data_IF_734426376141
#
_entry.id   IF_734426376141
#
_cell.length_a   1.000
_cell.length_b   1.000
_cell.length_c   1.000
_cell.angle_alpha   90.00
_cell.angle_beta   90.00
_cell.angle_gamma   90.00
#
_symmetry.space_group_name_H-M   'P 1'
#
loop_
_entity.id
_entity.type
_entity.pdbx_description
1 polymer ?
#
# COMPACT_ATOMS: atom_id res chain seq x y z
N UNK A 1 18.79 -10.50 -3.04
CA UNK A 1 18.51 -10.15 -4.51
C UNK A 1 17.74 -11.20 -5.16
N UNK A 2 16.73 -11.28 -5.79
CA UNK A 2 16.37 -12.42 -6.25
C UNK A 2 16.26 -12.20 -8.29
N UNK A 3 17.57 -12.46 -8.12
CA UNK A 3 17.77 -12.21 -10.10
C UNK A 3 17.05 -12.87 -10.86
N UNK A 4 16.28 -11.92 -12.15
CA UNK A 4 15.92 -13.00 -13.26
C UNK A 4 16.51 -13.37 -13.99
N UNK A 5 16.55 -14.47 -15.04
CA UNK A 5 17.21 -14.97 -15.75
C UNK A 5 17.80 -14.14 -16.71
N UNK A 6 16.71 -13.31 -17.34
CA UNK A 6 17.30 -12.05 -18.21
C UNK A 6 18.01 -11.53 -17.24
N UNK A 7 17.91 -10.71 -16.58
CA UNK A 7 18.65 -10.02 -15.35
C UNK A 7 19.96 -10.85 -15.30
N UNK A 8 19.89 -11.77 -15.31
CA UNK A 8 21.61 -12.29 -15.19
C UNK A 8 22.28 -12.31 -16.82
N UNK A 9 21.72 -12.70 -17.54
CA UNK A 9 22.29 -12.54 -19.17
C UNK A 9 22.28 -10.70 -18.89
N UNK A 10 22.01 -9.93 -19.01
CA UNK A 10 22.21 -9.02 -18.97
C UNK A 10 23.13 -8.36 -18.28
N UNK A 11 23.77 -8.82 -16.90
CA UNK A 11 25.03 -8.54 -16.11
C UNK A 11 26.24 -9.23 -16.76
N UNK A 12 25.73 -10.70 -17.46
CA UNK A 12 26.86 -10.99 -17.75
C UNK A 12 27.58 -10.36 -19.09
N UNK A 13 26.44 -10.22 -20.14
CA UNK A 13 26.50 -9.49 -21.02
C UNK A 13 27.26 -7.86 -21.49
N UNK A 14 27.14 -7.15 -20.18
CA UNK A 14 27.88 -6.14 -19.64
C UNK A 14 28.98 -6.13 -19.53
N UNK A 15 29.88 -7.12 -18.45
CA UNK A 15 30.72 -7.47 -18.03
C UNK A 15 31.77 -8.29 -18.90
N UNK A 16 31.10 -8.73 -20.46
CA UNK A 16 31.83 -9.36 -21.51
C UNK A 16 32.16 -7.71 -22.45
N UNK A 17 30.66 -7.06 -22.70
CA UNK A 17 31.64 -5.67 -23.42
C UNK A 17 32.50 -4.79 -22.53
N UNK A 18 32.46 -4.81 -21.06
CA UNK A 18 33.32 -3.78 -20.62
C UNK A 18 34.53 -4.78 -20.47
N UNK A 19 34.96 -6.09 -20.46
CA UNK A 19 36.30 -6.33 -21.33
C UNK A 19 36.90 -6.68 -22.28
N UNK A 20 35.70 -6.98 -23.09
CA UNK A 20 35.88 -6.69 -24.45
C UNK A 20 36.43 -5.19 -24.99
N UNK A 21 36.34 -3.83 -24.30
CA UNK A 21 36.36 -2.61 -24.74
C UNK A 21 38.05 -2.11 -23.80
N UNK A 22 38.70 -3.53 -23.20
CA UNK A 22 39.37 -3.51 -22.92
C UNK A 22 40.64 -4.33 -23.25
N UNK A 23 40.27 -4.51 -24.32
CA UNK A 23 41.23 -5.48 -25.38
C UNK A 23 41.56 -7.06 -24.66
N UNK A 24 40.78 -7.13 -23.85
CA UNK A 24 40.59 -8.68 -22.74
C UNK A 24 39.59 -9.41 -23.37
N UNK A 25 40.32 -10.95 -23.29
CA UNK A 25 39.24 -11.90 -23.61
C UNK A 25 38.38 -12.95 -22.63
N UNK A 26 37.67 -12.74 -22.65
CA UNK A 26 36.30 -13.43 -22.10
C UNK A 26 36.46 -14.66 -21.11
N UNK A 27 37.73 -15.22 -21.64
CA UNK A 27 38.45 -16.04 -20.25
C UNK A 27 39.57 -15.34 -18.98
N UNK A 28 39.53 -14.31 -19.26
CA UNK A 28 40.19 -13.29 -18.74
C UNK A 28 38.99 -13.41 -17.53
N UNK A 29 37.70 -12.78 -18.15
CA UNK A 29 36.84 -12.38 -17.34
C UNK A 29 35.92 -13.44 -16.45
N UNK A 30 36.12 -14.88 -16.89
CA UNK A 30 36.30 -16.02 -16.14
C UNK A 30 36.70 -16.28 -15.19
N UNK A 31 38.31 -16.06 -15.18
CA UNK A 31 39.48 -16.19 -14.12
C UNK A 31 38.80 -15.15 -13.00
N UNK A 32 38.86 -13.73 -13.33
CA UNK A 32 38.62 -12.83 -12.75
C UNK A 32 37.25 -12.93 -11.55
N UNK A 33 36.12 -13.96 -12.24
CA UNK A 33 35.16 -14.24 -11.58
C UNK A 33 35.43 -15.51 -10.62
N UNK A 34 36.23 -16.17 -10.92
CA UNK A 34 36.17 -17.01 -10.06
C UNK A 34 35.38 -18.92 -10.82
N UNK A 35 35.29 -18.50 -12.22
CA UNK A 35 34.42 -19.89 -12.73
C UNK A 35 35.71 -20.29 -14.02
N UNK A 36 34.60 -21.47 -14.09
CA UNK A 36 35.33 -21.89 -15.62
C UNK A 36 35.03 -21.59 -17.19
N UNK A 37 35.55 -21.03 -17.70
CA UNK A 37 35.46 -20.31 -19.10
C UNK A 37 34.21 -20.80 -19.52
N UNK A 38 33.92 -22.49 -19.65
CA UNK A 38 32.76 -23.12 -20.23
C UNK A 38 31.18 -22.82 -19.38
N UNK A 39 31.38 -22.28 -18.25
CA UNK A 39 30.04 -21.74 -17.10
C UNK A 39 30.22 -20.54 -17.57
N UNK A 40 31.01 -19.63 -18.23
CA UNK A 40 30.41 -18.29 -18.78
C UNK A 40 29.97 -18.34 -20.00
N UNK A 41 29.87 -19.22 -21.18
CA UNK A 41 28.80 -19.66 -21.97
C UNK A 41 27.68 -20.37 -21.36
N UNK A 42 27.48 -21.16 -20.68
CA UNK A 42 26.36 -21.51 -19.96
C UNK A 42 25.55 -20.67 -18.98
N UNK A 43 26.57 -19.44 -18.45
CA UNK A 43 25.57 -18.07 -18.23
C UNK A 43 25.13 -17.19 -19.06
N UNK A 44 25.99 -17.35 -20.45
CA UNK A 44 25.01 -16.08 -21.41
C UNK A 44 23.53 -17.49 -22.31
N UNK A 45 23.60 -18.39 -22.09
CA UNK A 45 22.82 -19.30 -22.53
C UNK A 45 21.07 -19.23 -22.36
N UNK A 46 20.34 -18.61 -23.58
CA UNK A 46 18.72 -18.62 -22.72
C UNK A 46 18.44 -20.18 -22.91
N UNK A 47 19.23 -21.32 -22.89
CA UNK A 47 18.15 -22.71 -22.94
C UNK A 47 19.03 -23.14 -21.64
N UNK A 48 20.07 -22.55 -21.07
CA UNK A 48 20.36 -23.43 -19.63
C UNK A 48 21.08 -22.04 -19.15
N UNK A 49 20.46 -21.02 -18.74
CA UNK A 49 20.42 -19.43 -17.75
C UNK A 49 20.84 -20.23 -16.42
N UNK A 50 22.04 -20.34 -16.13
CA UNK A 50 22.59 -20.47 -14.83
C UNK A 50 22.05 -18.42 -14.09
N UNK A 51 21.78 -18.57 -12.66
CA UNK A 51 21.65 -17.56 -12.35
C UNK A 51 23.30 -16.94 -11.93
N UNK A 52 23.59 -15.24 -12.09
CA UNK A 52 24.32 -14.89 -11.38
C UNK A 52 23.91 -14.69 -9.92
N UNK A 53 25.04 -15.51 -8.98
CA UNK A 53 24.98 -15.36 -7.56
C UNK A 53 25.57 -14.00 -7.48
N UNK A 54 24.78 -13.08 -5.64
CA UNK A 54 24.90 -12.17 -5.38
C UNK A 54 26.56 -11.80 -5.38
N UNK A 55 27.19 -12.89 -4.95
CA UNK A 55 28.82 -12.56 -5.34
C UNK A 55 29.53 -12.18 -6.66
N UNK A 56 29.42 -13.01 -7.38
CA UNK A 56 29.53 -12.47 -8.94
C UNK A 56 29.12 -11.32 -9.60
N UNK A 57 27.31 -11.02 -8.78
CA UNK A 57 27.02 -9.16 -9.19
C UNK A 57 27.85 -8.38 -8.39
N UNK A 58 28.52 -8.38 -7.04
CA UNK A 58 29.20 -7.24 -6.62
C UNK A 58 30.56 -7.34 -7.20
N UNK A 59 31.28 -8.50 -7.86
CA UNK A 59 32.33 -8.11 -8.52
C UNK A 59 32.17 -7.98 -9.97
N UNK A 60 30.88 -7.85 -10.75
CA UNK A 60 30.22 -7.21 -12.28
C UNK A 60 30.86 -5.98 -11.39
N UNK A 61 30.18 -5.26 -10.40
CA UNK A 61 30.04 -3.84 -10.00
C UNK A 61 31.59 -3.32 -9.64
N UNK A 62 31.71 -3.73 -8.98
CA UNK A 62 33.68 -3.36 -8.60
C UNK A 62 34.15 -3.13 -9.87
N UNK A 63 34.40 -4.32 -10.84
CA UNK A 63 35.53 -4.20 -11.91
C UNK A 63 35.09 -3.30 -12.80
N UNK A 64 33.56 -3.35 -13.04
CA UNK A 64 33.09 -2.95 -14.69
C UNK A 64 31.84 -1.85 -14.28
N UNK A 65 31.31 -1.66 -13.04
CA UNK A 65 30.47 -0.93 -12.88
C UNK A 65 29.40 -1.70 -12.69
N UNK A 66 27.89 -1.23 -12.27
CA UNK A 66 26.86 -1.61 -13.02
C UNK A 66 25.90 -1.35 -14.16
N UNK A 67 25.53 -2.31 -14.85
CA UNK A 67 24.60 -2.42 -16.10
C UNK A 67 23.77 -0.84 -15.91
N UNK A 68 23.73 -0.33 -17.04
CA UNK A 68 22.88 1.06 -17.17
C UNK A 68 21.64 0.33 -18.15
N UNK A 69 20.37 1.06 -16.73
CA UNK A 69 18.90 0.43 -16.78
C UNK A 69 18.78 1.30 -17.34
N UNK A 70 17.06 0.93 -18.03
CA UNK A 70 15.94 2.17 -18.66
C UNK A 70 15.89 2.60 -17.76
N UNK A 71 15.68 4.32 -18.18
CA UNK A 71 15.23 5.14 -16.75
C UNK A 71 13.39 4.80 -16.00
N UNK A 72 14.00 5.12 -15.39
CA UNK A 72 12.69 3.99 -14.31
C UNK A 72 11.77 5.05 -12.90
N UNK A 73 10.59 5.22 -12.88
CA UNK A 73 10.49 5.68 -11.47
C UNK A 73 10.52 4.22 -10.16
N UNK A 74 11.47 4.76 -8.75
CA UNK A 74 11.78 3.68 -8.36
C UNK A 74 10.37 4.59 -6.85
N UNK A 75 9.98 3.48 -6.59
CA UNK A 75 8.59 3.25 -5.46
C UNK A 75 9.05 2.13 -4.57
N UNK A 76 8.12 2.77 -3.05
CA UNK A 76 8.08 1.37 -2.44
C UNK A 76 6.18 0.83 -2.80
N UNK A 77 6.49 -0.31 -3.26
CA UNK A 77 4.61 -0.74 -3.40
C UNK A 77 4.45 -1.49 -2.66
N UNK A 78 3.09 -2.24 -2.42
CA UNK A 78 2.34 -3.35 -2.58
C UNK A 78 2.19 -3.65 -3.68
N UNK A 79 2.81 -4.63 -3.94
CA UNK A 79 2.96 -5.88 -5.52
C UNK A 79 2.32 -6.69 -5.78
N UNK A 80 1.51 -6.91 -5.91
CA UNK A 80 -0.05 -7.97 -6.35
C UNK A 80 0.57 -8.50 -8.10
N UNK A 81 -0.16 -9.45 -7.95
CA UNK A 81 -0.05 -10.48 -9.27
C UNK A 81 -1.28 -10.16 -10.27
N UNK A 82 -2.34 -10.22 -9.95
CA UNK A 82 -3.54 -9.60 -10.17
C UNK A 82 -4.45 -8.73 -9.86
N UNK A 83 -5.62 -8.21 -10.33
CA UNK A 83 -6.68 -7.39 -9.67
C UNK A 83 -7.20 -8.47 -8.80
N UNK A 84 -7.36 -9.16 -9.32
CA UNK A 84 -8.42 -10.34 -8.27
C UNK A 84 -7.52 -10.18 -6.61
N UNK A 85 -6.30 -10.50 -6.76
CA UNK A 85 -5.41 -10.98 -5.45
C UNK A 85 -5.31 -9.13 -4.89
N UNK A 86 -5.76 -7.95 -5.48
CA UNK A 86 -5.41 -6.77 -5.04
C UNK A 86 -7.35 -6.88 -4.46
N UNK A 87 -7.81 -6.97 -5.29
CA UNK A 87 -9.72 -6.62 -4.95
C UNK A 87 -9.65 -7.53 -3.60
N UNK A 88 -9.37 -8.75 -4.01
CA UNK A 88 -9.80 -10.06 -2.35
C UNK A 88 -9.14 -9.07 -1.72
N UNK A 89 -8.11 -8.59 -1.30
CA UNK A 89 -7.37 -8.56 0.01
C UNK A 89 -7.41 -7.30 0.29
N UNK A 90 -8.53 -6.21 -0.71
CA UNK A 90 -8.55 -4.68 -0.22
C UNK A 90 -8.95 -4.87 1.14
N UNK A 91 -9.93 -4.86 1.58
CA UNK A 91 -10.12 -4.92 3.29
C UNK A 91 -9.84 -5.47 3.89
N UNK A 92 -9.03 -6.77 4.23
CA UNK A 92 -8.15 -7.21 5.00
C UNK A 92 -7.06 -6.25 5.16
N UNK A 93 -6.19 -6.02 4.10
CA UNK A 93 -5.26 -4.88 3.96
C UNK A 93 -5.49 -3.85 4.86
N UNK A 94 -6.57 -3.03 4.62
CA UNK A 94 -6.85 -1.77 4.94
C UNK A 94 -6.77 -1.47 6.48
N UNK A 95 -8.09 -3.43 6.83
CA UNK A 95 -8.17 -3.36 8.32
C UNK A 95 -7.10 -3.46 9.03
N UNK A 96 -6.20 -3.98 8.47
CA UNK A 96 -4.42 -4.14 9.12
C UNK A 96 -3.50 -2.95 9.02
N UNK A 97 -4.19 -2.39 8.33
CA UNK A 97 -3.20 -0.74 8.19
C UNK A 97 -4.04 -0.33 9.67
N UNK A 98 -5.40 -0.05 9.87
CA UNK A 98 -6.41 0.37 10.58
C UNK A 98 -5.26 -0.06 11.65
N UNK A 99 -5.32 -1.31 12.30
CA UNK A 99 -5.28 -1.90 13.14
C UNK A 99 -3.58 -2.06 13.99
N UNK A 100 -2.79 -1.63 13.06
CA UNK A 100 -1.19 -1.11 13.27
C UNK A 100 -1.23 0.22 13.54
N UNK A 101 -1.93 1.03 12.89
CA UNK A 101 -2.19 2.69 13.42
C UNK A 101 -2.86 2.78 14.88
N UNK A 102 -3.82 1.96 15.13
CA UNK A 102 -4.20 1.29 16.62
C UNK A 102 -3.22 1.26 17.80
N UNK A 103 -2.42 0.41 16.90
CA UNK A 103 -1.28 -0.10 17.95
C UNK A 103 -0.29 0.86 18.41
N UNK A 104 0.21 1.17 17.55
CA UNK A 104 0.85 2.42 17.72
C UNK A 104 0.61 3.57 18.40
N UNK A 105 -0.72 4.02 18.31
CA UNK A 105 -1.07 5.08 19.01
C UNK A 105 -1.50 4.77 20.20
N UNK A 106 -1.93 3.25 20.43
CA UNK A 106 -2.81 2.67 22.00
C UNK A 106 -0.73 2.04 22.79
N UNK A 107 -0.17 2.29 22.01
CA UNK A 107 1.37 1.92 22.85
C UNK A 107 2.27 3.02 23.51
N UNK A 108 1.47 4.55 22.98
CA UNK A 108 1.95 5.40 23.21
C UNK A 108 1.57 6.00 24.67
N UNK A 109 2.58 5.88 25.95
CA UNK A 109 2.52 6.03 27.21
C UNK A 109 1.77 7.96 26.99
N UNK A 110 1.95 8.61 26.19
CA UNK A 110 0.66 9.70 26.91
C UNK A 110 -0.89 9.52 26.45
N UNK A 111 -0.74 9.25 25.06
CA UNK A 111 -1.91 8.65 25.09
C UNK A 111 -3.24 7.37 25.93
N UNK A 112 -1.86 6.86 26.18
CA UNK A 112 -2.24 5.87 27.57
C UNK A 112 -2.86 6.33 28.83
N UNK A 113 -2.13 7.37 29.29
CA UNK A 113 -2.34 8.20 30.58
C UNK A 113 -3.58 9.32 29.82
N UNK A 114 -3.68 9.60 29.13
CA UNK A 114 -4.49 10.41 28.38
C UNK A 114 -5.87 9.72 28.40
N UNK A 115 -6.21 7.91 27.74
CA UNK A 115 -7.68 7.66 28.56
C UNK A 115 -7.94 7.09 29.07
N UNK A 116 -6.68 7.12 30.30
CA UNK A 116 -6.78 6.59 31.82
C UNK A 116 -7.10 7.47 32.83
N UNK A 117 -7.06 8.57 32.21
CA UNK A 117 -7.22 10.08 32.50
C UNK A 117 -8.91 10.52 32.46
N UNK A 118 -9.37 9.99 31.48
CA UNK A 118 -11.13 10.08 31.04
C UNK A 118 -11.66 9.48 31.34
N UNK A 119 -10.97 8.30 32.00
CA UNK A 119 -12.19 7.26 32.61
C UNK A 119 -12.44 7.87 34.16
N UNK A 120 -13.26 7.05 35.02
CA UNK A 120 -13.42 7.40 36.23
C UNK A 120 -13.28 5.85 36.64
N UNK A 121 -12.68 5.27 38.02
CA UNK A 121 -12.66 4.42 38.64
C UNK A 121 -12.83 4.16 39.68
N UNK A 122 -13.49 2.78 40.48
CA UNK A 122 -13.30 2.91 41.71
C UNK A 122 -11.82 2.66 42.32
N UNK A 123 -10.98 2.20 41.92
CA UNK A 123 -9.70 2.25 42.45
C UNK A 123 -8.80 3.34 42.11
N UNK A 124 -8.13 4.04 42.58
CA UNK A 124 -7.17 5.18 42.16
C UNK A 124 -5.56 4.83 41.80
N UNK A 125 -5.22 2.55 42.24
CA UNK A 125 -4.55 2.50 42.27
C UNK A 125 -4.35 2.21 40.14
N UNK A 126 -3.14 3.11 39.62
CA UNK A 126 -2.65 2.30 38.23
C UNK A 126 -2.76 1.31 37.62
N UNK A 127 -2.23 0.09 38.05
CA UNK A 127 -2.06 -1.19 37.59
C UNK A 127 -3.44 -1.69 37.52
N UNK A 128 -4.48 -1.43 38.72
CA UNK A 128 -5.92 -1.69 38.68
C UNK A 128 -6.69 -1.08 37.61
N UNK A 129 -6.04 0.07 37.25
CA UNK A 129 -7.13 0.49 36.22
C UNK A 129 -6.85 0.30 34.86
N UNK A 130 -5.42 -0.34 34.60
CA UNK A 130 -5.34 -0.89 33.00
C UNK A 130 -5.87 -2.35 33.48
N UNK A 131 -5.50 -3.09 34.07
CA UNK A 131 -6.76 -4.22 34.15
C UNK A 131 -7.80 -4.38 34.10
N UNK A 132 -8.74 -3.07 34.70
CA UNK A 132 -9.97 -2.94 34.66
C UNK A 132 -10.49 -2.82 32.94
N UNK A 133 -9.94 -1.84 32.21
CA UNK A 133 -9.29 -1.49 30.76
C UNK A 133 -9.72 -2.95 30.56
N UNK A 134 -8.45 -3.73 30.54
CA UNK A 134 -8.33 -5.09 29.72
C UNK A 134 -9.24 -6.11 30.09
N UNK A 135 -10.37 -6.62 31.27
CA UNK A 135 -11.28 -7.20 31.52
C UNK A 135 -12.45 -6.83 30.61
N UNK A 136 -12.81 -5.28 30.78
CA UNK A 136 -13.79 -4.80 29.71
C UNK A 136 -13.24 -5.04 28.29
N UNK A 137 -12.21 -4.71 27.83
CA UNK A 137 -12.37 -5.07 26.42
C UNK A 137 -12.09 -6.35 25.83
N UNK A 138 -12.33 -7.22 26.56
CA UNK A 138 -12.30 -8.85 26.31
C UNK A 138 -13.45 -9.04 26.72
N UNK A 139 -14.49 -8.48 27.53
CA UNK A 139 -15.96 -9.06 27.83
C UNK A 139 -16.98 -9.22 26.48
N UNK A 140 -17.58 -10.14 27.08
CA UNK A 140 -18.42 -10.43 25.98
C UNK A 140 -19.88 -9.45 25.72
N UNK A 141 -20.10 -8.77 26.42
CA UNK A 141 -20.88 -7.52 26.86
C UNK A 141 -20.39 -6.45 26.53
N UNK A 142 -18.93 -5.63 26.70
CA UNK A 142 -18.44 -4.69 25.92
C UNK A 142 -18.34 -5.27 24.41
N UNK A 143 -18.35 -6.28 23.88
CA UNK A 143 -18.20 -6.99 22.25
C UNK A 143 -19.37 -6.77 21.62
N UNK A 144 -20.60 -7.07 22.92
CA UNK A 144 -22.06 -6.60 21.97
C UNK A 144 -22.22 -5.45 21.44
N UNK A 145 -22.02 -4.78 22.83
CA UNK A 145 -21.85 -2.72 22.32
C UNK A 145 -21.42 -2.53 21.45
N UNK A 146 -19.93 -3.04 21.35
CA UNK A 146 -18.79 -3.37 19.78
C UNK A 146 -19.47 -3.63 18.75
N UNK A 147 -20.43 -4.36 18.42
CA UNK A 147 -21.43 -4.55 17.09
C UNK A 147 -22.34 -3.76 16.83
N UNK A 148 -22.60 -3.49 17.56
CA UNK A 148 -24.21 -2.17 17.27
C UNK A 148 -23.51 -0.95 16.87
N UNK A 149 -23.68 -1.30 15.00
CA UNK A 149 -23.12 0.04 14.37
C UNK A 149 -23.86 1.00 13.90
N UNK A 150 -25.07 0.50 14.76
CA UNK A 150 -26.53 1.73 15.45
C UNK A 150 -25.53 2.82 16.93
N UNK A 151 -24.93 2.23 17.51
CA UNK A 151 -24.72 3.06 18.46
C UNK A 151 -23.19 4.36 18.44
N UNK A 152 -22.49 4.00 16.87
CA UNK A 152 -21.58 5.24 16.69
C UNK A 152 -22.24 6.69 16.43
N UNK A 153 -23.88 6.30 15.84
CA UNK A 153 -24.15 7.79 15.89
C UNK A 153 -25.05 8.25 16.63
N UNK A 154 -24.99 7.18 18.01
CA UNK A 154 -26.63 7.47 19.10
C UNK A 154 -25.46 7.39 20.51
N UNK A 155 -24.62 7.82 20.71
CA UNK A 155 -23.71 8.08 22.41
C UNK A 155 -23.74 9.81 22.26
N UNK A 156 -24.62 10.60 21.79
CA UNK A 156 -24.76 12.04 21.95
C UNK A 156 -26.68 11.93 22.56
N UNK A 157 -26.98 10.29 23.64
CA UNK A 157 -28.38 10.33 24.08
C UNK A 157 -28.55 9.41 25.01
N UNK A 158 -29.75 8.82 25.12
CA UNK A 158 -30.26 7.45 26.14
C UNK A 158 -29.30 6.77 26.51
N UNK A 159 -28.44 6.14 25.14
CA UNK A 159 -27.51 5.12 25.48
C UNK A 159 -26.16 5.16 26.30
N UNK A 160 -25.95 6.43 27.13
CA UNK A 160 -25.31 6.72 28.03
C UNK A 160 -25.42 5.77 29.12
N UNK A 161 -26.37 5.87 29.74
CA UNK A 161 -26.82 4.84 30.86
C UNK A 161 -26.76 3.54 30.86
N UNK A 162 -26.78 2.69 29.31
CA UNK A 162 -26.52 1.25 29.03
C UNK A 162 -25.03 0.70 29.34
N UNK A 163 -24.17 1.89 28.68
CA UNK A 163 -22.89 1.73 28.88
C UNK A 163 -21.90 2.26 30.08
N UNK A 164 -23.18 2.74 31.10
CA UNK A 164 -22.54 3.42 32.03
C UNK A 164 -22.49 2.10 32.82
N UNK A 165 -23.44 1.06 32.96
CA UNK A 165 -23.84 0.02 33.62
C UNK A 165 -23.05 -1.34 33.23
N UNK A 166 -22.36 -1.12 31.95
CA UNK A 166 -21.50 -2.53 31.30
C UNK A 166 -20.05 -1.89 32.03
N UNK A 167 -19.73 -0.57 31.93
CA UNK A 167 -18.32 -0.22 32.48
C UNK A 167 -18.07 -0.29 33.79
N UNK A 168 -19.04 0.26 34.66
CA UNK A 168 -19.16 -0.24 36.07
C UNK A 168 -19.02 -1.99 36.59
N UNK A 169 -19.48 -2.45 35.76
CA UNK A 169 -19.43 -3.86 36.29
C UNK A 169 -17.72 -4.34 36.10
N UNK A 170 -16.94 -3.62 35.44
CA UNK A 170 -15.56 -3.97 35.34
C UNK A 170 -14.85 -2.48 36.24
N UNK A 171 -15.50 -1.77 37.41
CA UNK A 171 -14.80 -0.67 38.14
C UNK A 171 -14.20 0.09 37.49
N UNK A 172 -14.75 0.84 36.24
CA UNK A 172 -14.79 1.81 35.43
C UNK A 172 -15.84 2.49 35.12
N UNK A 173 -16.02 3.68 34.97
CA UNK A 173 -16.86 4.66 34.01
C UNK A 173 -16.68 5.67 33.25
N UNK A 174 -17.36 5.48 32.00
CA UNK A 174 -16.80 6.17 30.79
C UNK A 174 -18.13 6.64 30.49
N UNK A 175 -17.98 8.40 30.11
CA UNK A 175 -18.73 9.40 29.70
C UNK A 175 -18.81 9.89 28.89
N UNK A 176 -17.97 9.81 27.60
CA UNK A 176 -17.46 11.08 26.64
C UNK A 176 -17.59 9.87 25.47
N UNK A 177 -17.76 10.48 23.61
CA UNK A 177 -17.68 9.40 23.02
C UNK A 177 -16.40 9.33 22.27
N UNK A 178 -15.56 9.84 23.31
CA UNK A 178 -14.00 9.98 22.74
C UNK A 178 -13.25 8.79 23.34
N UNK A 179 -13.48 8.55 24.42
CA UNK A 179 -12.74 7.23 25.23
C UNK A 179 -13.54 5.90 24.71
N UNK A 180 -14.72 6.25 24.48
CA UNK A 180 -15.53 5.07 24.27
C UNK A 180 -14.96 4.59 22.44
N UNK A 181 -14.72 5.38 21.87
CA UNK A 181 -14.26 4.90 20.53
C UNK A 181 -12.74 4.33 20.73
N UNK A 182 -11.76 5.03 21.58
CA UNK A 182 -10.35 4.33 21.82
C UNK A 182 -11.00 3.11 21.93
N UNK A 183 -11.53 2.81 23.22
CA UNK A 183 -11.52 1.33 23.82
C UNK A 183 -12.33 0.52 22.82
N UNK A 184 -13.14 0.77 21.73
CA UNK A 184 -13.93 0.22 20.88
C UNK A 184 -12.98 -0.51 19.65
N UNK A 185 -11.80 0.83 19.51
CA UNK A 185 -10.45 0.48 18.85
C UNK A 185 -9.53 -0.78 19.43
N UNK A 186 -9.76 -0.52 20.75
CA UNK A 186 -8.47 -1.55 21.62
C UNK A 186 -9.39 -2.89 21.91
N UNK A 187 -10.83 -2.92 21.63
CA UNK A 187 -11.42 -4.24 21.29
C UNK A 187 -11.30 -4.41 20.10
N UNK A 188 -11.48 -4.21 19.09
CA UNK A 188 -11.19 -4.57 17.73
C UNK A 188 -9.63 -5.06 17.30
N UNK A 189 -8.89 -3.95 18.15
CA UNK A 189 -7.47 -4.66 18.00
C UNK A 189 -7.06 -6.09 18.49
N UNK A 190 -7.41 -6.06 19.96
CA UNK A 190 -7.41 -7.73 20.58
C UNK A 190 -8.13 -8.50 20.32
N UNK A 191 -9.18 -8.43 19.41
CA UNK A 191 -9.93 -9.28 18.84
C UNK A 191 -8.62 -10.11 17.50
N UNK A 192 -7.82 -9.28 16.78
CA UNK A 192 -7.20 -9.69 15.99
C UNK A 192 -5.60 -10.00 16.40
N UNK A 193 -5.47 -8.98 17.82
CA UNK A 193 -3.86 -9.19 18.22
C UNK A 193 -4.24 -9.79 19.92
N UNK A 194 -4.62 -11.00 20.15
CA UNK A 194 -5.65 -11.54 21.44
C UNK A 194 -4.42 -11.45 22.54
N UNK A 195 -3.38 -11.70 22.20
CA UNK A 195 -1.50 -10.73 23.32
C UNK A 195 -1.95 -9.53 23.63
N UNK A 196 -2.76 -8.29 22.85
CA UNK A 196 -1.82 -7.18 23.35
C UNK A 196 -2.34 -7.02 24.50
N UNK A 197 -1.98 -6.47 25.73
CA UNK A 197 -2.21 -5.51 26.54
C UNK A 197 -2.49 -4.08 26.87
N UNK A 198 -3.28 -3.83 26.94
CA UNK A 198 -3.57 -2.38 27.38
C UNK A 198 -2.60 -1.81 28.40
N UNK A 199 -1.56 -0.95 28.31
CA UNK A 199 -0.56 -0.38 29.23
C UNK A 199 0.54 -1.18 29.35
N UNK A 200 1.09 -2.20 28.42
CA UNK A 200 2.25 -3.01 28.42
C UNK A 200 3.37 -2.45 27.49
N UNK A 201 3.65 -2.01 28.04
CA UNK A 201 5.58 -1.68 27.28
C UNK A 201 6.08 -3.04 26.13
N UNK A 202 5.58 -4.18 26.20
CA UNK A 202 6.37 -5.56 26.04
C UNK A 202 5.48 -5.79 24.69
N UNK A 203 4.26 -5.22 24.44
CA UNK A 203 3.47 -5.83 23.13
C UNK A 203 4.01 -5.81 21.63
N UNK A 204 3.91 -6.31 21.10
CA UNK A 204 4.07 -6.74 19.60
C UNK A 204 3.14 -6.27 18.71
N UNK A 205 3.71 -5.93 17.60
CA UNK A 205 2.60 -5.23 16.56
C UNK A 205 2.44 -6.02 15.53
N UNK A 206 0.93 -6.14 14.77
CA UNK A 206 0.42 -7.16 14.07
C UNK A 206 2.20 -6.93 13.16
N UNK A 207 2.27 -8.19 12.14
CA UNK A 207 2.61 -8.29 10.98
C UNK A 207 1.77 -7.99 9.61
N UNK A 208 2.26 -7.20 8.95
CA UNK A 208 1.90 -6.71 7.57
C UNK A 208 1.26 -7.39 6.69
N UNK A 209 0.06 -7.43 6.35
CA UNK A 209 -0.45 -9.09 5.31
C UNK A 209 0.13 -8.62 3.87
N UNK A 210 0.73 -7.30 3.46
CA UNK A 210 1.26 -6.84 2.27
C UNK A 210 2.32 -6.33 2.49
N UNK A 211 3.57 -6.77 2.46
CA UNK A 211 4.74 -5.47 2.58
C UNK A 211 4.67 -4.62 1.37
N UNK A 212 5.59 -3.49 1.68
CA UNK A 212 5.98 -2.57 0.90
C UNK A 212 7.41 -3.04 0.34
N UNK A 213 7.12 -3.34 -1.20
CA UNK A 213 8.22 -3.80 -1.85
C UNK A 213 9.08 -2.73 -2.72
N UNK A 214 10.47 -2.62 -2.92
CA UNK A 214 11.33 -1.26 -3.45
C UNK A 214 11.01 -1.65 -4.75
N UNK A 215 9.91 -1.15 -5.95
CA UNK A 215 10.24 -1.66 -7.67
C UNK A 215 10.91 -0.12 -8.41
N UNK A 216 11.04 -0.44 -9.53
CA UNK A 216 11.64 0.34 -9.94
C UNK A 216 10.55 0.14 -11.39
N UNK A 217 9.37 1.35 -11.62
CA UNK A 217 8.73 1.04 -12.90
C UNK A 217 9.33 1.79 -14.01
N UNK A 218 9.22 0.98 -15.44
CA UNK A 218 10.64 1.09 -16.62
C UNK A 218 9.25 1.16 -17.47
N UNK A 219 9.48 1.94 -18.75
CA UNK A 219 9.02 2.40 -19.68
C UNK A 219 7.79 3.18 -19.83
N UNK A 220 7.18 3.40 -20.79
CA UNK A 220 6.22 4.42 -20.79
C UNK A 220 4.95 4.84 -20.20
N UNK A 221 5.06 5.65 -19.08
CA UNK A 221 3.26 5.66 -18.63
C UNK A 221 2.36 6.23 -20.45
N UNK A 222 1.46 5.35 -20.46
CA UNK A 222 0.70 5.77 -21.60
C UNK A 222 -1.02 5.78 -21.33
N UNK A 223 -1.23 5.98 -20.00
CA UNK A 223 -2.48 6.31 -19.54
C UNK A 223 -2.58 6.47 -17.85
N UNK A 224 -2.98 8.19 -17.42
CA UNK A 224 -3.59 8.02 -16.28
C UNK A 224 -4.99 8.16 -15.97
N UNK A 225 -5.58 7.65 -15.06
CA UNK A 225 -7.26 7.88 -14.63
C UNK A 225 -7.51 8.60 -12.99
N UNK A 226 -7.89 9.56 -13.13
CA UNK A 226 -8.42 10.11 -11.54
C UNK A 226 -9.77 11.08 -11.97
N UNK A 227 -10.64 10.49 -11.03
CA UNK A 227 -12.00 11.68 -10.91
C UNK A 227 -11.41 13.20 -11.21
N UNK A 228 -12.42 13.68 -12.12
CA UNK A 228 -12.22 15.12 -12.20
C UNK A 228 -12.87 16.20 -10.37
N UNK A 229 -13.31 15.08 -9.21
CA UNK A 229 -13.49 15.83 -8.35
C UNK A 229 -13.17 14.80 -6.71
N UNK A 230 -12.87 15.23 -5.76
CA UNK A 230 -12.87 14.39 -4.88
C UNK A 230 -14.44 14.20 -3.86
N UNK A 231 -14.63 12.77 -4.34
CA UNK A 231 -15.57 12.32 -4.30
C UNK A 231 -15.46 11.63 -3.13
N UNK A 232 -15.72 11.49 -1.79
CA UNK A 232 -15.88 10.49 -0.60
C UNK A 232 -16.90 9.41 -0.79
N UNK A 233 -17.26 8.99 -2.31
CA UNK A 233 -18.24 8.29 -1.76
C UNK A 233 -17.79 7.17 -3.04
N UNK A 234 -16.68 6.61 -3.50
CA UNK A 234 -16.18 6.43 -4.17
C UNK A 234 -16.63 4.62 -4.25
N UNK A 235 -16.79 3.58 -4.89
CA UNK A 235 -17.45 2.44 -4.62
C UNK A 235 -16.28 1.40 -3.93
N UNK A 236 -15.06 1.74 -3.58
CA UNK A 236 -14.10 1.64 -3.05
C UNK A 236 -14.19 1.86 -1.19
N UNK A 237 -14.51 3.15 -1.32
CA UNK A 237 -14.93 3.88 0.25
C UNK A 237 -16.30 3.19 0.50
N UNK A 238 -16.99 3.08 -0.63
CA UNK A 238 -18.60 2.41 0.25
C UNK A 238 -18.49 1.14 0.49
N UNK A 239 -17.32 0.23 0.07
CA UNK A 239 -17.19 -1.24 0.14
C UNK A 239 -16.72 -1.29 1.88
N UNK A 240 -15.13 -0.27 2.03
CA UNK A 240 -15.30 -0.12 3.50
C UNK A 240 -15.83 0.15 4.21
N UNK A 241 -16.79 1.07 3.98
CA UNK A 241 -18.05 1.77 5.13
C UNK A 241 -18.71 0.69 5.17
N UNK A 242 -19.33 -0.31 3.64
CA UNK A 242 -20.48 -1.78 4.12
C UNK A 242 -19.83 -2.50 4.88
N UNK A 243 -18.35 -2.97 4.70
CA UNK A 243 -17.49 -3.91 5.30
C UNK A 243 -17.25 -3.85 6.91
N UNK A 244 -16.85 -2.28 7.55
CA UNK A 244 -16.00 -2.31 8.39
C UNK A 244 -16.82 -0.85 8.94
N UNK A 245 -18.11 -0.67 8.76
CA UNK A 245 -19.00 -0.19 9.34
C UNK A 245 -18.92 0.67 10.72
N UNK A 246 -18.58 -0.90 11.77
CA UNK A 246 -18.67 -0.97 13.42
C UNK A 246 -17.52 0.35 13.84
N UNK A 247 -16.04 0.20 13.17
CA UNK A 247 -15.03 0.83 13.48
C UNK A 247 -14.43 2.01 12.99
N UNK A 248 -15.76 2.70 11.99
CA UNK A 248 -16.09 4.23 11.87
C UNK A 248 -16.03 5.00 13.17
N UNK A 249 -15.28 6.06 13.21
CA UNK A 249 -15.75 6.82 14.10
C UNK A 249 -16.12 7.90 13.60
N UNK A 250 -17.49 8.16 14.07
CA UNK A 250 -18.25 9.23 13.18
C UNK A 250 -18.04 10.61 13.63
N UNK A 251 -18.41 11.52 13.16
CA UNK A 251 -18.47 13.00 13.56
C UNK A 251 -17.52 13.11 14.96
N UNK A 252 -16.75 12.82 15.31
CA UNK A 252 -15.65 13.49 16.42
C UNK A 252 -15.22 14.50 16.03
N UNK A 253 -16.24 15.80 16.05
CA UNK A 253 -15.00 16.95 15.59
C UNK A 253 -14.51 17.37 16.67
N UNK A 254 -12.67 17.39 16.49
CA UNK A 254 -11.89 18.34 16.85
C UNK A 254 -11.34 17.56 18.41
N UNK A 255 -11.22 16.38 18.48
CA UNK A 255 -10.61 16.38 19.85
C UNK A 255 -9.02 14.76 19.33
N UNK A 256 -8.19 14.97 19.22
CA UNK A 256 -7.13 14.25 19.42
C UNK A 256 -6.86 13.32 18.23
N UNK A 257 -5.68 13.26 17.77
CA UNK A 257 -5.34 12.27 16.41
C UNK A 257 -5.67 10.93 16.72
N UNK A 258 -7.59 10.53 15.98
CA UNK A 258 -7.51 9.35 16.71
C UNK A 258 -7.55 8.28 15.30
N UNK A 259 -6.44 7.32 15.24
CA UNK A 259 -6.68 6.02 13.97
C UNK A 259 -8.03 6.47 13.13
N UNK A 260 -8.40 6.50 11.76
CA UNK A 260 -8.80 6.16 10.98
C UNK A 260 -8.83 5.11 10.18
N UNK A 261 -9.81 4.68 9.95
CA UNK A 261 -10.32 3.54 8.66
C UNK A 261 -9.66 4.60 7.14
N UNK A 262 -8.50 4.10 6.35
CA UNK A 262 -8.52 4.51 5.19
C UNK A 262 -9.34 4.70 4.13
N UNK A 263 -10.12 5.94 4.14
CA UNK A 263 -11.51 6.64 3.30
C UNK A 263 -10.40 7.82 2.30
N UNK A 264 -10.17 6.58 1.25
CA UNK A 264 -9.63 7.76 0.24
C UNK A 264 -9.93 8.92 -0.35
N UNK A 265 -9.75 10.12 -0.22
CA UNK A 265 -10.31 11.16 -0.88
C UNK A 265 -9.95 10.86 -2.21
N UNK A 266 -8.67 10.49 -2.55
CA UNK A 266 -8.00 10.72 -4.12
C UNK A 266 -7.56 9.24 -4.26
N UNK A 267 -8.38 8.58 -5.07
CA UNK A 267 -7.60 7.41 -6.09
C UNK A 267 -7.19 7.29 -7.46
N UNK A 268 -5.78 7.20 -8.01
CA UNK A 268 -5.25 7.66 -9.07
C UNK A 268 -4.86 5.97 -9.57
N UNK A 269 -5.22 6.06 -11.31
CA UNK A 269 -4.81 5.02 -11.33
C UNK A 269 -3.59 5.68 -12.80
N UNK A 270 -2.32 4.83 -12.56
CA UNK A 270 -1.36 4.83 -13.97
C UNK A 270 -1.16 3.25 -14.86
N UNK A 271 -0.87 3.85 -16.13
CA UNK A 271 -1.15 2.23 -16.78
C UNK A 271 0.48 2.97 -17.06
N UNK A 272 1.35 1.40 -17.13
CA UNK A 272 2.82 1.47 -17.82
C UNK A 272 3.40 0.55 -18.74
N UNK A 273 3.25 1.07 -20.38
CA UNK A 273 4.24 0.00 -20.97
C UNK A 273 5.47 -0.36 -20.96
N UNK A 274 5.74 -1.52 -20.55
CA UNK A 274 7.41 -1.52 -20.07
C UNK A 274 8.11 -2.10 -21.25
N UNK A 275 9.58 -1.84 -21.57
CA UNK A 275 10.08 -2.25 -22.31
C UNK A 275 9.67 -4.27 -22.78
N UNK A 276 9.22 -4.59 -21.93
CA UNK A 276 9.48 -6.49 -22.46
C UNK A 276 7.64 -6.50 -22.74
N UNK A 277 7.30 -5.20 -23.16
CA UNK A 277 5.80 -5.57 -23.81
C UNK A 277 4.73 -5.81 -22.78
N UNK A 278 4.99 -5.62 -21.38
CA UNK A 278 4.07 -5.92 -20.53
C UNK A 278 3.55 -4.80 -19.76
N UNK A 279 2.28 -4.76 -19.61
CA UNK A 279 1.18 -3.32 -18.95
C UNK A 279 1.81 -3.89 -17.30
N UNK A 280 1.84 -2.54 -16.53
CA UNK A 280 1.94 -2.56 -15.12
C UNK A 280 0.90 -1.57 -15.05
N UNK A 281 0.23 -1.47 -14.19
CA UNK A 281 -0.91 -0.83 -13.31
C UNK A 281 -0.65 -0.38 -12.12
N UNK A 282 0.01 1.10 -12.04
CA UNK A 282 -0.29 1.71 -10.47
C UNK A 282 -1.50 1.89 -10.01
N UNK A 283 -1.54 2.30 -8.46
CA UNK A 283 -3.05 2.64 -7.66
C UNK A 283 -2.13 3.45 -6.93
N UNK A 284 -2.48 4.62 -6.93
CA UNK A 284 -2.73 5.62 -5.96
C UNK A 284 -3.59 5.64 -5.06
N UNK A 285 -3.72 5.82 -3.64
CA UNK A 285 -4.93 6.36 -2.83
C UNK A 285 -4.27 7.14 -2.00
N UNK A 286 -4.73 7.98 -1.99
CA UNK A 286 -4.26 9.40 -0.44
C UNK A 286 -5.62 9.48 -0.17
N UNK A 287 -4.93 10.05 1.22
CA UNK A 287 -6.63 10.96 1.99
C UNK A 287 -6.41 12.50 1.91
N UNK A 288 -5.21 12.76 0.90
CA UNK A 288 -5.07 14.40 0.71
C UNK A 288 -5.32 14.44 -1.02
N UNK A 289 -5.21 16.07 -1.74
CA UNK A 289 -5.04 16.09 -2.99
C UNK A 289 -3.86 15.85 -3.61
N UNK A 290 -3.54 15.58 -5.18
CA UNK A 290 -2.35 14.82 -5.21
C UNK A 290 -1.61 15.95 -5.68
N UNK A 291 -0.40 16.29 -5.25
CA UNK A 291 0.46 17.04 -5.59
C UNK A 291 1.37 17.02 -6.74
N UNK A 292 1.77 17.50 -7.49
CA UNK A 292 3.25 17.11 -8.44
C UNK A 292 4.45 16.81 -7.44
N UNK A 293 5.35 15.84 -8.08
CA UNK A 293 6.47 15.76 -7.28
C UNK A 293 7.73 16.94 -7.74
N UNK A 294 7.64 17.27 -9.14
CA UNK A 294 8.41 18.33 -9.06
C UNK A 294 8.09 19.83 -9.28
N UNK A 295 7.06 19.79 -8.60
CA UNK A 295 6.54 21.64 -8.73
C UNK A 295 7.54 21.94 -7.21
N UNK A 296 8.79 22.57 -7.57
CA UNK A 296 9.35 23.27 -6.30
C UNK A 296 9.00 24.27 -6.65
N UNK A 297 7.87 24.94 -7.44
CA UNK A 297 7.39 26.27 -7.65
C UNK A 297 6.23 26.09 -7.81
N UNK A 298 5.50 26.78 -6.59
CA UNK A 298 3.57 27.04 -6.38
C UNK A 298 3.34 28.03 -7.81
N UNK A 299 4.17 28.65 -8.55
CA UNK A 299 3.88 29.63 -9.29
C UNK A 299 3.11 29.48 -10.77
N UNK A 300 3.48 28.28 -11.22
CA UNK A 300 3.54 27.71 -12.22
C UNK A 300 2.11 26.82 -13.11
N UNK A 301 1.25 26.42 -12.62
CA UNK A 301 0.43 25.53 -12.95
C UNK A 301 0.27 26.28 -14.33
N UNK A 302 0.03 25.69 -15.60
CA UNK A 302 -0.05 26.64 -16.74
C UNK A 302 -1.89 26.04 -16.94
N UNK A 303 -2.48 27.32 -17.66
CA UNK A 303 -3.80 27.16 -18.25
C UNK A 303 -4.01 25.90 -19.01
N UNK A 304 -4.90 25.20 -18.69
CA UNK A 304 -4.99 24.10 -19.37
C UNK A 304 -4.25 22.68 -18.60
N UNK A 305 -3.88 22.51 -17.41
CA UNK A 305 -3.58 21.71 -16.88
C UNK A 305 -4.34 20.44 -16.36
N UNK A 306 -3.36 19.24 -16.98
CA UNK A 306 -4.24 17.92 -16.32
C UNK A 306 -3.32 17.32 -15.42
N UNK A 307 -4.07 17.26 -14.70
CA UNK A 307 -3.58 16.39 -13.42
C UNK A 307 -2.88 15.27 -13.53
N UNK A 308 -3.93 14.51 -14.62
CA UNK A 308 -3.18 12.97 -14.83
C UNK A 308 -2.07 12.82 -15.24
N UNK A 309 -1.37 14.25 -16.06
CA UNK A 309 0.02 14.20 -16.39
C UNK A 309 1.17 14.60 -15.73
N UNK A 310 1.08 14.58 -14.73
CA UNK A 310 2.66 14.78 -13.94
C UNK A 310 2.78 13.36 -12.98
N UNK A 311 3.56 13.33 -12.49
CA UNK A 311 4.31 12.59 -11.44
C UNK A 311 3.91 12.51 -9.83
N UNK A 312 3.20 12.19 -9.76
CA UNK A 312 2.54 12.31 -7.79
C UNK A 312 3.30 12.38 -6.93
N UNK A 313 3.51 12.86 -5.95
CA UNK A 313 4.51 12.70 -4.77
C UNK A 313 3.66 11.74 -3.61
N UNK A 314 3.78 10.87 -3.64
CA UNK A 314 3.59 9.61 -2.29
C UNK A 314 3.94 10.58 -0.94
N UNK A 315 2.57 10.65 -0.50
CA UNK A 315 2.55 10.98 1.47
C UNK A 315 2.95 9.48 1.79
N UNK A 316 2.93 9.93 3.43
CA UNK A 316 3.50 8.89 4.20
C UNK A 316 2.53 7.53 4.34
N UNK A 317 1.19 8.55 4.83
CA UNK A 317 0.42 7.67 5.13
C UNK A 317 -0.06 6.96 3.35
N UNK A 318 0.39 7.21 2.19
CA UNK A 318 -0.42 6.93 1.20
C UNK A 318 -0.35 4.97 0.80
N UNK A 319 -1.47 4.99 0.19
CA UNK A 319 -1.42 3.25 -0.18
C UNK A 319 -1.36 3.27 -1.59
N UNK A 320 0.39 2.65 -1.74
CA UNK A 320 0.17 2.51 -3.50
C UNK A 320 0.68 0.93 -3.64
N UNK A 321 -0.44 0.52 -4.71
CA UNK A 321 -0.44 -0.66 -4.74
C UNK A 321 0.02 -1.00 -6.51
N UNK A 322 0.82 -1.97 -7.03
CA UNK A 322 1.27 -2.43 -8.32
C UNK A 322 0.85 -3.18 -8.22
N UNK A 323 -0.05 -3.70 -9.50
CA UNK A 323 -0.28 -4.58 -10.42
C UNK A 323 0.33 -5.19 -11.21
N UNK A 324 1.47 -6.12 -11.58
CA UNK A 324 2.26 -6.30 -12.35
C UNK A 324 2.04 -7.56 -13.57
N UNK A 325 2.67 -7.06 -14.62
CA UNK A 325 2.73 -8.22 -15.78
C UNK A 325 1.00 -8.06 -16.63
N UNK A 326 0.26 -7.68 -15.92
CA UNK A 326 -1.02 -7.44 -16.82
C UNK A 326 -1.07 -7.69 -18.11
N UNK A 327 -1.55 -8.84 -18.47
CA UNK A 327 -2.33 -9.78 -19.90
C UNK A 327 -2.60 -8.62 -20.76
N UNK A 328 -1.64 -8.83 -22.10
CA UNK A 328 -2.33 -7.04 -22.89
C UNK A 328 -4.06 -7.62 -23.82
N UNK A 329 -4.22 -8.83 -23.37
CA UNK A 329 -5.35 -9.40 -24.33
C UNK A 329 -6.43 -9.01 -23.06
N UNK A 330 -6.32 -8.81 -21.84
CA UNK A 330 -7.36 -8.48 -20.74
C UNK A 330 -6.89 -7.26 -20.09
N UNK A 331 -6.10 -6.43 -20.73
CA UNK A 331 -5.26 -4.94 -20.48
C UNK A 331 -7.17 -4.31 -20.20
N UNK A 332 -8.10 -4.06 -21.15
CA UNK A 332 -8.74 -3.01 -21.56
C UNK A 332 -10.26 -3.50 -20.39
N UNK A 333 -10.57 -4.79 -20.07
CA UNK A 333 -11.43 -5.67 -19.62
C UNK A 333 -10.71 -4.95 -17.74
N UNK A 334 -9.37 -5.03 -17.49
CA UNK A 334 -8.96 -4.79 -16.37
C UNK A 334 -9.00 -3.32 -16.15
N UNK A 335 -8.78 -2.40 -16.87
CA UNK A 335 -8.97 -0.88 -16.61
C UNK A 335 -10.28 -0.68 -16.56
N UNK A 336 -11.11 -1.19 -17.13
CA UNK A 336 -12.89 -1.30 -16.96
C UNK A 336 -13.21 -1.55 -15.31
N UNK A 337 -12.96 -2.70 -15.33
CA UNK A 337 -12.95 -3.28 -14.09
C UNK A 337 -12.53 -1.99 -12.77
N UNK A 338 -11.14 -1.66 -12.88
CA UNK A 338 -10.78 -0.61 -11.73
C UNK A 338 -11.14 1.10 -12.38
N UNK A 339 -11.87 1.30 -13.09
CA UNK A 339 -12.88 2.34 -13.41
C UNK A 339 -14.21 2.22 -12.47
N UNK A 340 -14.61 1.06 -12.88
CA UNK A 340 -15.86 0.59 -11.63
C UNK A 340 -15.55 0.76 -10.38
N UNK A 341 -14.41 0.32 -9.89
CA UNK A 341 -14.07 0.30 -8.25
C UNK A 341 -13.44 1.72 -8.04
N UNK A 342 -12.79 2.64 -9.22
CA UNK A 342 -12.97 3.96 -8.68
C UNK A 342 -14.01 4.83 -9.06
N UNK A 343 -15.15 4.36 -9.46
CA UNK A 343 -16.33 5.54 -9.89
C UNK A 343 -16.01 6.10 -10.46
N UNK A 344 -15.42 6.01 -11.49
CA UNK A 344 -15.44 6.79 -13.31
C UNK A 344 -16.16 6.49 -14.15
N UNK A 345 -16.57 7.10 -14.72
CA UNK A 345 -17.29 7.12 -16.10
C UNK A 345 -16.63 6.12 -16.96
N UNK A 346 -17.46 5.70 -18.25
CA UNK A 346 -17.01 4.73 -19.09
C UNK A 346 -15.61 5.78 -19.92
N UNK A 347 -14.82 5.00 -20.32
CA UNK A 347 -13.70 5.91 -21.12
C UNK A 347 -13.82 6.01 -22.04
N UNK A 348 -13.44 6.72 -23.22
CA UNK A 348 -13.22 6.45 -25.08
C UNK A 348 -11.81 5.70 -24.95
N UNK A 349 -12.19 4.14 -25.03
CA UNK A 349 -10.60 3.79 -25.12
C UNK A 349 -10.22 4.07 -26.62
N UNK A 350 -10.55 4.90 -27.31
CA UNK A 350 -9.87 5.45 -28.62
C UNK A 350 -8.44 6.32 -28.22
N UNK A 351 -8.07 7.08 -27.37
CA UNK A 351 -7.08 7.76 -26.88
C UNK A 351 -6.20 7.01 -26.18
N UNK A 352 -6.95 5.74 -25.02
CA UNK A 352 -5.60 4.73 -25.03
C UNK A 352 -5.31 3.65 -25.98
N UNK A 353 -5.71 3.77 -26.63
CA UNK A 353 -5.28 2.77 -27.70
C UNK A 353 -4.60 3.35 -28.67
N UNK A 354 -4.71 5.01 -28.77
CA UNK A 354 -3.97 5.71 -29.73
C UNK A 354 -2.24 5.88 -28.53
N UNK A 355 -2.59 6.16 -27.71
CA UNK A 355 -1.27 6.21 -26.73
C UNK A 355 -0.68 5.11 -26.80
N UNK A 356 -0.98 3.27 -26.93
CA UNK A 356 -0.67 2.28 -26.83
C UNK A 356 0.28 2.60 -28.17
N UNK A 357 -0.54 2.70 -29.30
CA UNK A 357 -0.01 2.71 -30.28
C UNK A 357 1.19 3.70 -30.79
N UNK A 358 1.13 4.89 -30.34
CA UNK A 358 2.65 5.63 -29.81
C UNK A 358 4.05 5.52 -29.34
N UNK A 359 3.39 4.50 -27.99
CA UNK A 359 4.83 3.80 -27.33
C UNK A 359 4.61 3.10 -28.02
N UNK A 360 4.28 1.90 -29.07
CA UNK A 360 4.82 0.98 -30.06
C UNK A 360 4.30 -0.84 -29.32
N UNK A 361 3.48 -0.38 -28.42
CA UNK A 361 2.40 -1.03 -27.60
C UNK A 361 1.74 -2.05 -28.54
N UNK A 362 1.16 -2.98 -28.25
CA UNK A 362 0.33 -4.44 -29.36
C UNK A 362 -1.09 -3.55 -28.86
N UNK A 363 -2.42 -3.72 -30.13
CA UNK A 363 -3.42 -3.49 -29.69
C UNK A 363 -4.03 -4.14 -30.48
N UNK A 364 -4.66 -5.47 -29.42
CA UNK A 364 -5.72 -6.68 -29.66
C UNK A 364 -6.64 -6.02 -31.12
N UNK A 365 -6.47 -7.00 -32.07
CA UNK A 365 -7.52 -6.93 -33.24
C UNK A 365 -7.40 -5.82 -34.13
N UNK A 366 -5.70 -4.50 -34.03
CA UNK A 366 -5.36 -3.82 -34.74
C UNK A 366 -5.03 -4.72 -36.06
N UNK A 367 -4.81 -3.95 -37.09
CA UNK A 367 -3.92 -4.10 -38.04
C UNK A 367 -2.62 -3.19 -38.25
N UNK A 368 -1.70 -3.91 -38.33
CA UNK A 368 -0.35 -3.17 -37.96
C UNK A 368 0.09 -2.78 -40.35
N UNK A 369 -0.12 -1.67 -40.82
CA UNK A 369 0.41 -1.52 -41.75
C UNK A 369 2.00 -1.26 -41.87
N UNK A 370 2.69 -2.05 -42.72
CA UNK A 370 4.46 -1.59 -42.74
C UNK A 370 4.90 -1.01 -43.94
#
# INVERSE_FOLDING_TARGET
MKMTKEESIKWINHAIAFYESLGKKQKELAKDFGIEASRLSELKSVHKPLKVSPSQVRKIIEICGAPKRDPGRFEYVELYDSLDSFFNQYISVTLNRFHRDVFESLTNKAIVNEILKKCSYENDDKEQQVEAINQLVRSKEFAEICKDASLNSKLIGSSKNEFSLITKLYGLIINDSATFHRLRQLWSLVEVLPEFQFGNETNNGLDLIVPKTPVVLTGNRIAAFMPDYSRFDYPANRLVKSELSVLMNGYLSAVEPIPELDIWQTIRVEIYLSENMNYHILIHMSDDDLKPRDLSHESTVPEGFDWCNYDAAFGEKDRIAVIRSVNTLDLFSQIEELRKWQGLEVDNLYELKRNIAKAGGHIPGAHVLI
#
